data_IF_406274327060
#
_entry.id   IF_406274327060
#
_cell.length_a   1.000
_cell.length_b   1.000
_cell.length_c   1.000
_cell.angle_alpha   90.00
_cell.angle_beta   90.00
_cell.angle_gamma   90.00
#
_symmetry.space_group_name_H-M   'P 1'
#
loop_
_entity.id
_entity.type
_entity.pdbx_description
1 polymer ?
#
# COMPACT_ATOMS: atom_id res chain seq x y z
N UNK A 1 18.20 3.13 7.17
CA UNK A 1 17.84 3.89 6.21
C UNK A 1 17.07 2.95 5.39
N UNK A 2 15.57 3.31 5.08
CA UNK A 2 14.63 2.64 4.35
C UNK A 2 14.79 3.27 3.00
N UNK A 3 15.45 2.49 1.42
CA UNK A 3 14.89 2.50 0.35
C UNK A 3 13.54 2.84 -0.16
N UNK A 4 12.83 3.97 -0.68
CA UNK A 4 11.66 3.88 -1.51
C UNK A 4 11.88 3.93 -3.24
N UNK A 5 11.53 3.08 -3.59
CA UNK A 5 11.51 2.22 -5.29
C UNK A 5 10.31 3.14 -5.48
N UNK A 6 10.19 3.65 -7.29
CA UNK A 6 9.03 4.01 -7.84
C UNK A 6 9.77 3.22 -8.87
N UNK A 7 8.32 2.18 -9.24
CA UNK A 7 8.67 1.64 -10.15
C UNK A 7 7.40 1.85 -11.71
N UNK A 8 8.57 1.91 -12.76
CA UNK A 8 7.41 2.47 -13.57
C UNK A 8 7.23 1.67 -14.47
N UNK A 9 6.02 1.76 -15.93
CA UNK A 9 6.15 0.81 -16.81
C UNK A 9 4.69 -0.13 -16.11
N UNK A 10 4.29 -0.31 -15.02
CA UNK A 10 3.19 -1.28 -14.78
C UNK A 10 1.85 -0.99 -15.47
N UNK A 11 1.33 -2.16 -15.91
CA UNK A 11 -0.18 -2.36 -16.75
C UNK A 11 -0.98 -1.86 -15.45
N UNK A 12 -2.13 -0.76 -16.25
CA UNK A 12 -3.13 -0.63 -15.11
C UNK A 12 -4.41 -1.30 -15.43
N UNK A 13 -4.87 -2.18 -14.17
CA UNK A 13 -5.99 -2.79 -14.06
C UNK A 13 -4.98 -4.48 -13.80
N UNK A 14 -3.72 -4.88 -14.14
CA UNK A 14 -3.18 -5.77 -13.59
C UNK A 14 -2.72 -6.20 -12.28
N UNK A 15 -2.75 -7.24 -11.79
CA UNK A 15 -2.53 -7.48 -10.17
C UNK A 15 -0.54 -7.80 -10.41
N UNK A 16 0.54 -7.15 -9.51
CA UNK A 16 1.95 -7.41 -9.48
C UNK A 16 1.51 -7.65 -7.93
N UNK A 17 2.91 -9.01 -7.99
CA UNK A 17 3.78 -9.05 -6.49
C UNK A 17 4.98 -8.59 -6.82
N UNK A 18 5.27 -7.54 -5.58
CA UNK A 18 6.67 -7.03 -5.25
C UNK A 18 7.49 -7.67 -4.69
N UNK A 19 8.82 -7.96 -4.95
CA UNK A 19 9.53 -8.62 -3.78
C UNK A 19 10.98 -7.44 -3.01
N UNK A 20 10.45 -7.60 -2.13
CA UNK A 20 11.49 -6.81 -1.16
C UNK A 20 12.37 -7.02 -0.40
N UNK A 21 13.82 -6.82 -0.46
CA UNK A 21 14.96 -7.67 0.00
C UNK A 21 15.21 -6.30 1.48
N UNK A 22 16.01 -7.25 2.26
CA UNK A 22 16.94 -5.90 2.90
C UNK A 22 18.19 -6.62 3.05
N UNK A 23 18.74 -5.47 3.27
CA UNK A 23 20.51 -5.39 2.87
C UNK A 23 21.01 -4.57 4.04
N UNK A 24 22.03 -5.36 5.13
CA UNK A 24 22.32 -4.86 6.67
C UNK A 24 24.21 -5.30 5.80
N UNK A 25 25.10 -4.81 6.63
CA UNK A 25 26.64 -5.25 6.72
C UNK A 25 27.08 -6.46 6.61
N UNK A 26 26.26 -7.29 7.03
CA UNK A 26 26.48 -8.89 6.80
C UNK A 26 26.10 -9.10 5.44
N UNK A 27 25.09 -8.67 4.84
CA UNK A 27 24.90 -8.65 3.26
C UNK A 27 23.14 -8.51 3.40
N UNK A 28 22.88 -9.18 1.86
CA UNK A 28 21.38 -9.03 1.38
C UNK A 28 20.47 -10.53 1.93
N UNK A 29 19.97 -10.08 2.50
CA UNK A 29 18.81 -11.22 3.27
C UNK A 29 17.91 -11.97 1.71
N UNK A 30 16.75 -13.02 2.22
CA UNK A 30 15.87 -13.62 1.33
C UNK A 30 14.99 -12.50 0.70
N UNK A 31 15.00 -12.57 -0.45
CA UNK A 31 13.79 -11.72 -1.35
C UNK A 31 12.37 -12.39 -0.55
N UNK A 32 11.95 -11.43 -0.08
CA UNK A 32 10.35 -11.65 0.46
C UNK A 32 9.33 -10.95 -0.46
N UNK A 33 8.60 -12.29 -0.81
CA UNK A 33 7.24 -11.73 -1.90
C UNK A 33 6.23 -10.73 -0.82
N UNK A 34 5.67 -9.87 -1.63
CA UNK A 34 4.06 -9.44 -1.01
C UNK A 34 3.04 -10.63 -0.90
N UNK A 35 2.51 -10.98 0.29
CA UNK A 35 1.57 -11.54 0.50
C UNK A 35 0.92 -11.79 -0.46
N UNK A 36 0.14 -10.74 -0.51
CA UNK A 36 -0.98 -10.17 -1.31
C UNK A 36 -0.75 -9.39 -2.92
N UNK A 37 -1.54 -9.96 -3.86
CA UNK A 37 -1.04 -9.16 -4.98
C UNK A 37 -1.83 -7.81 -5.19
N UNK A 38 -0.73 -6.59 -5.51
CA UNK A 38 -1.14 -5.52 -5.74
C UNK A 38 -1.88 -5.29 -6.75
N UNK A 39 -3.00 -4.78 -6.71
CA UNK A 39 -3.95 -3.82 -8.08
C UNK A 39 -3.47 -2.69 -8.11
N UNK A 40 -2.73 -2.94 -10.23
CA UNK A 40 -1.61 -1.16 -10.05
C UNK A 40 -3.02 -0.60 -10.61
N UNK A 41 -3.41 0.60 -9.89
CA UNK A 41 -4.36 1.77 -10.16
C UNK A 41 -3.47 2.97 -10.93
N UNK A 42 -4.06 3.96 -11.75
CA UNK A 42 -3.49 4.71 -11.94
C UNK A 42 -4.00 6.12 -11.26
N UNK A 43 -2.69 6.76 -10.96
CA UNK A 43 -2.97 8.07 -9.57
C UNK A 43 -3.54 8.86 -10.52
N UNK A 44 -4.04 8.90 -11.74
CA UNK A 44 -5.43 9.53 -11.98
C UNK A 44 -6.09 9.04 -12.40
N UNK A 45 -7.48 8.27 -11.43
CA UNK A 45 -8.51 7.77 -11.45
C UNK A 45 -9.65 9.48 -11.17
N UNK A 46 -10.59 9.74 -11.79
CA UNK A 46 -11.44 10.92 -11.79
C UNK A 46 -11.99 10.45 -10.37
N UNK A 47 -12.30 11.53 -9.68
CA UNK A 47 -12.21 11.23 -8.62
C UNK A 47 -14.08 10.42 -8.26
N UNK A 48 -14.18 9.21 -8.03
CA UNK A 48 -15.65 9.06 -8.37
C UNK A 48 -16.48 9.76 -7.48
N UNK A 49 -17.91 9.94 -7.98
CA UNK A 49 -18.33 10.65 -6.63
C UNK A 49 -19.22 9.86 -5.70
N UNK A 50 -17.97 10.14 -5.02
CA UNK A 50 -18.05 9.69 -3.26
C UNK A 50 -19.29 10.44 -2.80
N UNK A 51 -21.09 9.55 -3.05
CA UNK A 51 -22.26 10.75 -2.61
C UNK A 51 -22.32 9.84 -1.36
N UNK A 52 -21.00 10.30 -0.80
CA UNK A 52 -21.25 10.53 1.01
C UNK A 52 -22.48 10.84 1.72
N UNK A 53 -22.97 10.21 1.62
CA UNK A 53 -24.19 10.69 2.74
C UNK A 53 -23.56 10.47 4.15
N UNK A 54 -23.14 11.99 4.62
CA UNK A 54 -22.13 11.80 5.95
C UNK A 54 -23.27 11.05 7.02
N UNK A 55 -23.61 10.11 7.23
CA UNK A 55 -23.81 9.85 8.52
C UNK A 55 -22.60 10.32 9.25
N UNK A 56 -23.48 10.84 10.04
CA UNK A 56 -22.46 11.55 11.46
C UNK A 56 -22.26 10.41 12.45
N UNK A 57 -20.66 10.00 12.68
CA UNK A 57 -19.98 9.02 13.63
C UNK A 57 -19.87 9.47 14.71
N UNK A 58 -20.94 9.86 15.36
CA UNK A 58 -20.45 10.64 16.76
C UNK A 58 -20.04 9.31 17.36
N UNK A 59 -18.97 9.05 18.28
CA UNK A 59 -18.30 8.12 19.05
C UNK A 59 -17.80 6.88 18.26
N UNK A 60 -17.10 6.22 18.22
CA UNK A 60 -16.32 5.85 20.14
C UNK A 60 -14.51 6.24 20.00
N UNK A 61 -14.25 7.22 20.90
CA UNK A 61 -12.87 7.00 20.77
C UNK A 61 -12.59 6.15 21.88
N UNK A 62 -11.85 4.64 21.78
CA UNK A 62 -11.51 3.85 22.68
C UNK A 62 -10.36 4.41 23.51
N UNK A 63 -10.62 4.56 25.10
CA UNK A 63 -9.43 4.77 25.04
C UNK A 63 -8.41 3.61 25.12
N UNK A 64 -6.64 4.14 24.87
CA UNK A 64 -6.07 3.19 24.82
C UNK A 64 -6.12 2.87 26.24
N UNK A 65 -5.63 1.49 26.56
CA UNK A 65 -5.71 0.81 27.80
C UNK A 65 -4.64 -0.30 27.59
N UNK A 66 -3.52 0.02 28.17
CA UNK A 66 -2.16 -0.30 28.76
C UNK A 66 -1.17 0.19 27.35
#
# INVERSE_FOLDING_TARGET
MCKSRIVTGLKTGVKFKFRVMAENIYGIAEPLETDCPVLVKNRFEPPAKKTVRTRDVKGCFLPAKY
#
